data_IF_257564586531
#
_entry.id   IF_257564586531
#
_cell.length_a   1.000
_cell.length_b   1.000
_cell.length_c   1.000
_cell.angle_alpha   90.00
_cell.angle_beta   90.00
_cell.angle_gamma   90.00
#
_symmetry.space_group_name_H-M   'P 1'
#
loop_
_entity.id
_entity.type
_entity.pdbx_description
1 polymer ?
#
# COMPACT_ATOMS: atom_id res chain seq x y z
N UNK A 1 9.84 4.22 20.88
CA UNK A 1 9.81 4.03 19.28
C UNK A 1 9.27 2.81 19.26
N UNK A 2 8.29 2.29 19.07
CA UNK A 2 7.57 0.50 18.99
C UNK A 2 8.74 0.38 17.45
N UNK A 3 8.76 -0.80 17.61
CA UNK A 3 9.60 -1.94 16.22
C UNK A 3 8.62 -1.91 15.03
N UNK A 4 8.97 -1.41 14.05
CA UNK A 4 8.29 -1.24 12.95
C UNK A 4 8.92 -2.80 11.61
N UNK A 5 7.55 -3.57 11.68
CA UNK A 5 7.43 -4.85 10.99
C UNK A 5 7.51 -4.49 9.49
N UNK A 6 8.55 -4.85 8.82
CA UNK A 6 8.71 -4.71 7.15
C UNK A 6 7.81 -6.42 6.68
N UNK A 7 7.30 -5.92 5.75
CA UNK A 7 6.70 -7.31 4.63
C UNK A 7 6.27 -6.75 3.42
N UNK A 8 6.63 -7.93 2.81
CA UNK A 8 5.86 -7.54 1.34
C UNK A 8 4.48 -7.19 1.54
N UNK A 9 3.95 -6.41 0.37
CA UNK A 9 2.50 -5.90 0.22
C UNK A 9 1.63 -7.75 0.19
N UNK A 10 0.34 -8.12 0.54
CA UNK A 10 -0.37 -9.03 -0.11
C UNK A 10 -1.65 -8.56 -0.11
N UNK A 11 -2.79 -8.93 -0.74
CA UNK A 11 -4.15 -8.28 -1.12
C UNK A 11 -4.84 -8.48 -0.13
N UNK A 12 -5.54 -7.42 0.04
CA UNK A 12 -6.17 -7.00 1.53
C UNK A 12 -5.36 -5.69 2.02
N UNK A 13 -4.62 -5.63 2.11
CA UNK A 13 -3.47 -4.50 2.54
C UNK A 13 -3.81 -2.90 1.41
N UNK A 14 -4.77 -3.17 0.26
CA UNK A 14 -5.05 -1.81 -0.30
C UNK A 14 -5.70 -0.92 0.48
N UNK A 15 -6.58 -1.35 1.63
CA UNK A 15 -7.38 -0.29 2.70
C UNK A 15 -6.20 0.52 3.23
N UNK A 16 -5.29 -0.19 3.86
CA UNK A 16 -4.19 0.87 4.71
C UNK A 16 -3.02 1.55 3.76
N UNK A 17 -2.83 1.36 2.34
CA UNK A 17 -2.02 1.99 1.79
C UNK A 17 -3.07 3.41 1.14
N UNK A 18 -4.16 2.86 0.61
CA UNK A 18 -4.96 3.70 0.12
C UNK A 18 -5.32 4.97 1.10
N UNK A 19 -5.76 4.52 2.44
CA UNK A 19 -5.64 5.43 3.66
C UNK A 19 -4.32 6.23 4.04
N UNK A 20 -3.50 5.76 4.46
CA UNK A 20 -1.91 6.35 4.14
C UNK A 20 -1.33 7.33 3.22
N UNK A 21 -1.69 6.65 1.71
CA UNK A 21 -1.55 7.71 0.64
C UNK A 21 -2.49 9.12 0.86
N UNK A 22 -4.03 9.14 1.74
CA UNK A 22 -4.67 10.34 1.73
C UNK A 22 -4.34 10.94 2.81
N UNK A 23 -3.89 10.69 3.79
CA UNK A 23 -3.51 11.09 5.15
C UNK A 23 -2.10 11.54 4.43
N UNK A 24 -0.85 11.45 3.77
CA UNK A 24 0.40 11.38 3.48
C UNK A 24 -0.19 13.03 1.98
N UNK A 25 -1.09 13.13 0.96
CA UNK A 25 -0.89 13.39 -0.07
C UNK A 25 -2.57 14.17 0.04
N UNK A 26 -3.12 14.12 1.08
CA UNK A 26 -4.66 14.82 1.00
C UNK A 26 -5.06 14.55 -0.50
N UNK A 27 -5.26 13.48 -1.15
CA UNK A 27 -5.65 13.17 -1.87
C UNK A 27 -6.37 11.85 -1.99
N UNK A 28 -7.88 11.29 -2.07
CA UNK A 28 -7.66 9.68 -2.73
C UNK A 28 -7.03 9.17 -3.70
N UNK A 29 -6.53 7.94 -3.39
CA UNK A 29 -6.33 6.83 -4.59
C UNK A 29 -7.52 5.91 -4.78
N UNK A 30 -8.26 5.48 -5.60
CA UNK A 30 -8.89 4.45 -6.27
C UNK A 30 -8.68 3.23 -6.10
N UNK A 31 -9.10 2.08 -5.47
CA UNK A 31 -8.67 0.68 -5.47
C UNK A 31 -8.22 0.57 -7.08
N UNK A 32 -9.07 0.75 -8.22
CA UNK A 32 -8.90 0.13 -9.41
C UNK A 32 -7.44 1.34 -9.78
N UNK A 33 -7.08 2.44 -9.68
CA UNK A 33 -6.22 3.10 -9.62
C UNK A 33 -4.92 2.25 -9.30
N UNK A 34 -4.83 2.11 -8.14
CA UNK A 34 -3.99 1.27 -7.22
C UNK A 34 -4.15 0.07 -7.78
N UNK A 35 -4.58 -0.56 -8.47
CA UNK A 35 -4.71 -2.15 -8.93
C UNK A 35 -3.94 -2.09 -10.34
N UNK A 36 -4.49 -1.50 -11.46
CA UNK A 36 -3.66 -0.67 -12.63
C UNK A 36 -2.44 -0.44 -12.55
N UNK A 37 -1.79 0.67 -11.43
CA UNK A 37 -0.43 1.08 -11.20
C UNK A 37 0.17 -0.02 -10.37
N UNK A 38 -0.16 -1.15 -9.74
CA UNK A 38 1.02 -1.26 -8.76
C UNK A 38 0.38 -3.06 -8.96
N UNK A 39 -0.59 -4.10 -8.98
CA UNK A 39 -0.52 -5.29 -9.26
C UNK A 39 -0.88 -5.90 -10.76
N UNK A 40 -1.41 -5.14 -11.46
CA UNK A 40 -2.06 -5.43 -12.55
C UNK A 40 -0.92 -4.49 -14.02
N UNK A 41 0.55 -3.63 -13.73
CA UNK A 41 1.08 -2.94 -14.40
C UNK A 41 1.41 -3.72 -15.44
N UNK A 42 1.64 -3.05 -16.94
CA UNK A 42 2.27 -3.90 -17.85
C UNK A 42 3.64 -4.01 -18.33
N UNK A 43 3.97 -3.92 -17.27
CA UNK A 43 5.69 -4.13 -16.94
C UNK A 43 5.77 -4.91 -15.95
N UNK A 44 4.92 -5.63 -15.35
CA UNK A 44 4.99 -6.55 -14.41
C UNK A 44 4.54 -6.39 -12.79
N UNK A 45 4.62 -6.98 -12.24
CA UNK A 45 4.18 -6.64 -10.55
C UNK A 45 5.30 -5.50 -9.68
N UNK A 46 4.89 -4.75 -9.36
CA UNK A 46 5.28 -3.92 -8.69
C UNK A 46 6.14 -4.46 -7.09
N UNK A 47 6.95 -3.91 -6.66
CA UNK A 47 7.84 -4.78 -5.50
C UNK A 47 7.58 -3.39 -4.39
N UNK A 48 6.89 -4.01 -3.65
CA UNK A 48 5.96 -3.40 -2.89
C UNK A 48 5.87 -3.87 -1.50
N UNK A 49 6.70 -2.85 -0.55
CA UNK A 49 7.08 -3.17 0.96
C UNK A 49 6.17 -2.22 1.90
N UNK A 50 5.92 -2.64 3.02
CA UNK A 50 5.07 -2.59 3.56
C UNK A 50 5.50 -2.05 5.09
N UNK A 51 5.86 -1.05 5.84
CA UNK A 51 5.88 -1.11 7.59
C UNK A 51 4.88 -1.01 8.12
N UNK A 52 4.36 -1.47 9.26
CA UNK A 52 2.99 -1.63 10.24
C UNK A 52 3.90 -1.49 11.60
N UNK A 53 3.60 -0.27 12.37
CA UNK A 53 3.50 -0.40 14.43
C UNK A 53 2.74 -1.01 14.55
N UNK A 54 3.08 -2.30 14.97
CA UNK A 54 2.20 -2.79 16.57
C UNK A 54 1.17 -3.49 16.25
N UNK A 55 0.11 -2.89 15.43
CA UNK A 55 -1.03 -2.49 16.20
C UNK A 55 -2.34 -2.86 14.99
N UNK A 56 -1.71 -3.05 13.56
CA UNK A 56 -2.52 -3.08 12.70
C UNK A 56 -2.23 -4.16 11.66
#
# INVERSE_FOLDING_TARGET
MRELVLRPYRPRDESAIRELFQRTYAREMSEAYWRWRFAESPGGHAFVELAWDGDT
#
